data_IF_631443387707
#
_entry.id   IF_631443387707
#
_cell.length_a   1.000
_cell.length_b   1.000
_cell.length_c   1.000
_cell.angle_alpha   90.00
_cell.angle_beta   90.00
_cell.angle_gamma   90.00
#
_symmetry.space_group_name_H-M   'P 1'
#
loop_
_entity.id
_entity.type
_entity.pdbx_description
1 polymer ?
#
# COMPACT_ATOMS: atom_id res chain seq x y z
N UNK A 1 10.07 -47.88 -72.05
CA UNK A 1 8.85 -48.00 -71.90
C UNK A 1 8.82 -48.38 -70.07
N UNK A 2 8.23 -47.83 -69.24
CA UNK A 2 7.39 -47.75 -67.90
C UNK A 2 7.28 -46.68 -67.73
N UNK A 3 6.14 -46.11 -67.40
CA UNK A 3 5.34 -45.08 -67.19
C UNK A 3 5.36 -45.58 -65.49
N UNK A 4 5.48 -44.30 -64.82
CA UNK A 4 5.22 -44.26 -63.35
C UNK A 4 4.58 -43.74 -63.24
N UNK A 5 3.17 -43.39 -62.81
CA UNK A 5 1.74 -42.80 -62.04
C UNK A 5 2.43 -42.48 -60.81
N UNK A 6 2.36 -40.98 -60.54
CA UNK A 6 2.20 -40.41 -59.59
C UNK A 6 0.83 -40.44 -58.82
N UNK A 7 0.56 -40.48 -57.73
CA UNK A 7 -0.69 -40.49 -57.33
C UNK A 7 -0.92 -39.30 -56.60
N UNK A 8 -1.58 -38.66 -57.06
CA UNK A 8 -2.20 -37.47 -55.93
C UNK A 8 -2.57 -37.96 -54.90
N UNK A 9 -1.97 -37.15 -53.65
CA UNK A 9 -2.61 -37.49 -51.78
C UNK A 9 -3.69 -36.31 -51.77
N UNK A 10 -4.61 -36.92 -52.08
CA UNK A 10 -6.14 -35.54 -51.61
C UNK A 10 -5.70 -35.38 -50.13
N UNK A 11 -5.32 -34.31 -49.50
CA UNK A 11 -5.11 -33.72 -48.45
C UNK A 11 -6.50 -33.39 -48.31
N UNK A 12 -7.08 -34.12 -47.09
CA UNK A 12 -8.53 -33.59 -46.92
C UNK A 12 -8.53 -32.52 -45.74
N UNK A 13 -9.29 -31.10 -45.78
CA UNK A 13 -9.53 -30.48 -45.03
C UNK A 13 -9.93 -30.74 -43.96
N UNK A 14 -9.01 -30.18 -42.75
CA UNK A 14 -9.90 -30.67 -41.74
C UNK A 14 -10.62 -29.24 -41.14
N UNK A 15 -11.90 -29.83 -40.59
CA UNK A 15 -12.63 -29.27 -40.60
C UNK A 15 -12.58 -27.57 -39.26
N UNK A 16 -12.97 -26.66 -40.02
CA UNK A 16 -12.39 -24.99 -38.82
C UNK A 16 -13.60 -25.40 -37.76
N UNK A 17 -13.16 -25.56 -36.44
CA UNK A 17 -14.03 -25.66 -35.33
C UNK A 17 -14.15 -23.89 -35.37
N UNK A 18 -15.32 -23.51 -35.64
CA UNK A 18 -15.98 -22.51 -35.24
C UNK A 18 -16.11 -22.22 -34.26
N UNK A 19 -14.84 -21.56 -33.25
CA UNK A 19 -15.79 -20.69 -32.03
C UNK A 19 -16.79 -20.14 -32.05
N UNK A 20 -17.55 -21.00 -31.31
CA UNK A 20 -19.17 -20.14 -31.27
C UNK A 20 -18.62 -19.04 -30.10
N UNK A 21 -18.96 -17.75 -30.26
CA UNK A 21 -19.02 -17.14 -29.60
C UNK A 21 -19.98 -16.65 -28.44
N UNK A 22 -19.69 -17.62 -27.25
CA UNK A 22 -20.58 -17.35 -26.10
C UNK A 22 -20.75 -16.07 -25.83
N UNK A 23 -22.02 -15.23 -26.08
CA UNK A 23 -22.49 -14.05 -25.79
C UNK A 23 -22.79 -14.29 -23.99
N UNK A 24 -22.17 -14.12 -23.17
CA UNK A 24 -22.25 -13.98 -21.69
C UNK A 24 -22.45 -13.15 -21.18
N UNK A 25 -23.75 -12.54 -21.33
CA UNK A 25 -23.95 -10.99 -19.91
C UNK A 25 -22.65 -10.93 -19.20
N UNK A 26 -22.85 -9.55 -19.39
CA UNK A 26 -21.36 -8.95 -18.51
C UNK A 26 -21.29 -9.43 -16.78
N UNK A 27 -22.27 -9.78 -16.26
CA UNK A 27 -22.72 -10.64 -15.35
C UNK A 27 -22.62 -11.26 -15.01
N UNK A 28 -22.50 -12.34 -15.79
CA UNK A 28 -22.00 -13.63 -15.20
C UNK A 28 -20.38 -14.10 -16.03
N UNK A 29 -19.43 -13.18 -16.22
CA UNK A 29 -18.03 -13.41 -16.37
C UNK A 29 -17.29 -13.32 -14.90
N UNK A 30 -17.87 -12.82 -13.66
CA UNK A 30 -17.05 -12.53 -12.68
C UNK A 30 -17.96 -13.14 -11.32
N UNK A 31 -17.56 -13.80 -10.54
CA UNK A 31 -18.14 -14.13 -8.80
C UNK A 31 -17.54 -13.41 -7.92
N UNK A 32 -18.06 -13.11 -7.08
CA UNK A 32 -17.78 -12.40 -5.62
C UNK A 32 -18.14 -13.50 -4.58
N UNK A 33 -16.96 -13.16 -3.47
CA UNK A 33 -17.36 -14.46 -2.04
C UNK A 33 -16.16 -12.96 -1.54
N UNK A 34 -16.25 -13.98 -0.36
CA UNK A 34 -15.36 -13.07 1.07
C UNK A 34 -14.21 -14.33 1.78
N UNK A 35 -13.01 -13.99 1.90
CA UNK A 35 -11.87 -15.04 2.73
C UNK A 35 -12.81 -15.99 3.72
N UNK A 36 -13.81 -14.93 4.87
CA UNK A 36 -13.88 -15.69 5.61
C UNK A 36 -15.37 -14.93 5.99
N UNK A 37 -16.53 -16.34 6.72
CA UNK A 37 -17.50 -15.69 7.68
C UNK A 37 -17.54 -14.66 8.48
N UNK A 38 -18.03 -13.78 8.20
CA UNK A 38 -18.09 -12.60 8.60
C UNK A 38 -17.42 -11.48 9.05
N UNK A 39 -16.43 -11.64 8.10
CA UNK A 39 -15.24 -10.68 7.70
C UNK A 39 -15.45 -10.49 6.12
N UNK A 40 -15.69 -9.17 5.87
CA UNK A 40 -16.16 -8.38 4.77
C UNK A 40 -14.95 -7.58 4.10
N UNK A 41 -13.96 -7.67 4.32
CA UNK A 41 -12.39 -7.52 4.20
C UNK A 41 -11.35 -8.49 3.40
N UNK A 42 -11.08 -8.33 2.49
CA UNK A 42 -11.18 -7.90 1.59
C UNK A 42 -12.58 -8.69 0.68
N UNK A 43 -13.73 -7.75 -0.34
CA UNK A 43 -14.30 -8.66 -1.00
C UNK A 43 -13.25 -9.58 -2.17
N UNK A 44 -13.45 -10.31 -2.59
CA UNK A 44 -12.75 -11.39 -3.46
C UNK A 44 -13.76 -11.03 -5.15
N UNK A 45 -13.14 -11.53 -5.92
CA UNK A 45 -13.17 -10.87 -7.46
C UNK A 45 -12.67 -12.03 -8.28
N UNK A 46 -13.15 -13.03 -8.73
CA UNK A 46 -12.67 -14.42 -9.44
C UNK A 46 -13.24 -14.02 -11.01
N UNK A 47 -12.77 -14.39 -12.30
CA UNK A 47 -13.76 -15.57 -13.17
C UNK A 47 -14.46 -16.33 -13.49
N UNK A 48 -15.46 -16.49 -13.89
CA UNK A 48 -16.51 -17.74 -13.76
C UNK A 48 -15.72 -18.11 -14.85
N UNK A 49 -15.25 -18.10 -15.68
CA UNK A 49 -14.93 -18.68 -17.10
C UNK A 49 -12.99 -17.89 -17.67
N UNK A 50 -12.35 -19.07 -17.44
CA UNK A 50 -11.22 -18.94 -18.57
C UNK A 50 -10.78 -17.70 -19.23
N UNK A 51 -9.80 -16.98 -19.67
CA UNK A 51 -8.97 -16.04 -20.49
C UNK A 51 -10.44 -14.89 -20.22
N UNK A 52 -10.72 -14.61 -19.20
CA UNK A 52 -11.14 -13.33 -19.05
C UNK A 52 -10.44 -12.05 -18.95
N UNK A 53 -9.97 -11.34 -19.55
CA UNK A 53 -9.06 -10.02 -19.36
C UNK A 53 -9.67 -8.93 -18.27
N UNK A 54 -8.82 -8.84 -16.85
CA UNK A 54 -8.74 -8.23 -16.03
C UNK A 54 -8.96 -6.08 -16.20
N UNK A 55 -7.82 -5.98 -17.08
CA UNK A 55 -7.77 -4.56 -17.48
C UNK A 55 -9.12 -3.83 -18.45
N UNK A 56 -9.58 -5.20 -19.34
CA UNK A 56 -10.88 -4.81 -20.39
C UNK A 56 -12.09 -4.78 -19.62
N UNK A 57 -12.27 -6.02 -18.36
CA UNK A 57 -13.23 -6.30 -17.45
C UNK A 57 -13.38 -5.12 -16.66
N UNK A 58 -12.13 -4.70 -15.76
CA UNK A 58 -12.21 -2.95 -15.18
C UNK A 58 -12.51 -2.35 -15.69
N UNK A 59 -12.17 -1.93 -17.28
CA UNK A 59 -12.69 -0.74 -17.74
C UNK A 59 -14.28 -0.16 -18.09
N UNK A 60 -14.69 -1.99 -18.47
CA UNK A 60 -16.12 -1.91 -18.65
C UNK A 60 -16.79 -1.77 -16.89
N UNK A 61 -16.57 -1.99 -15.83
CA UNK A 61 -16.96 -2.27 -14.58
C UNK A 61 -16.11 -1.43 -13.60
N UNK A 62 -15.89 -0.32 -13.71
CA UNK A 62 -15.63 1.21 -13.07
C UNK A 62 -16.11 1.27 -11.96
N UNK A 63 -17.56 1.62 -12.61
CA UNK A 63 -18.30 2.05 -11.08
C UNK A 63 -18.94 1.18 -10.36
N UNK A 64 -19.20 -0.46 -10.58
CA UNK A 64 -19.37 -1.57 -9.71
C UNK A 64 -17.89 -1.44 -8.63
N UNK A 65 -16.43 -1.66 -9.31
CA UNK A 65 -15.11 -1.65 -8.50
C UNK A 65 -14.91 -0.10 -7.43
N UNK A 66 -15.77 0.43 -8.05
CA UNK A 66 -16.23 2.01 -7.13
C UNK A 66 -16.55 1.93 -5.95
N UNK A 67 -17.85 1.11 -6.21
CA UNK A 67 -18.78 1.22 -5.33
C UNK A 67 -18.32 0.02 -4.25
N UNK A 68 -17.63 -0.64 -4.51
CA UNK A 68 -17.12 -2.00 -3.91
C UNK A 68 -15.97 -1.50 -2.92
N UNK A 69 -15.18 -1.24 -3.85
CA UNK A 69 -13.94 -0.57 -2.82
C UNK A 69 -14.32 0.42 -1.39
N UNK A 70 -14.87 1.51 -1.99
CA UNK A 70 -15.80 2.44 -1.10
C UNK A 70 -16.45 1.84 0.57
N UNK A 71 -17.77 0.79 -0.14
CA UNK A 71 -17.96 -0.02 0.68
C UNK A 71 -17.32 -1.09 1.61
N UNK A 72 -16.20 -1.82 0.95
CA UNK A 72 -15.54 -2.67 1.67
C UNK A 72 -13.96 -2.29 2.16
N UNK A 73 -13.71 -1.58 0.93
CA UNK A 73 -12.33 -1.06 1.66
C UNK A 73 -10.90 -1.16 0.65
N UNK A 74 -11.52 -2.61 0.43
CA UNK A 74 -10.60 -3.48 -0.36
C UNK A 74 -11.21 -4.43 -1.18
N UNK A 75 -10.62 -4.77 -2.37
CA UNK A 75 -10.82 -5.63 -3.39
C UNK A 75 -9.31 -6.58 -3.90
N UNK A 76 -9.97 -8.01 -4.30
CA UNK A 76 -8.76 -8.92 -4.13
C UNK A 76 -9.60 -9.76 -5.38
N UNK A 77 -8.38 -8.98 -6.63
CA UNK A 77 -8.56 -9.86 -7.69
C UNK A 77 -8.15 -11.17 -8.06
N UNK A 78 -8.40 -12.29 -7.97
CA UNK A 78 -8.03 -13.47 -7.47
C UNK A 78 -8.11 -14.79 -8.94
N UNK A 79 -7.51 -15.50 -9.32
CA UNK A 79 -7.41 -15.99 -10.36
C UNK A 79 -7.54 -15.37 -12.21
N UNK A 80 -7.37 -14.06 -11.86
CA UNK A 80 -7.10 -14.31 -13.36
C UNK A 80 -5.77 -14.10 -13.79
N UNK A 81 -5.70 -14.36 -14.96
CA UNK A 81 -4.22 -14.53 -15.77
C UNK A 81 -3.79 -12.94 -16.04
N UNK A 82 -2.83 -12.76 -15.22
CA UNK A 82 -2.23 -11.62 -15.27
C UNK A 82 -0.72 -11.97 -15.49
N UNK A 83 -0.28 -11.31 -16.40
CA UNK A 83 1.48 -11.79 -16.80
C UNK A 83 2.40 -11.25 -16.79
N UNK A 84 2.35 -10.77 -15.58
CA UNK A 84 3.39 -9.79 -15.38
C UNK A 84 3.23 -8.13 -14.90
N UNK A 85 4.22 -7.43 -14.62
CA UNK A 85 4.17 -6.02 -14.31
C UNK A 85 3.49 -5.00 -15.08
N UNK A 86 4.11 -5.11 -16.92
CA UNK A 86 2.92 -4.35 -17.78
C UNK A 86 1.77 -4.26 -17.91
N UNK A 87 0.73 -6.05 -17.47
CA UNK A 87 -0.57 -5.73 -17.38
C UNK A 87 -1.03 -5.54 -15.94
N UNK A 88 -0.37 -5.83 -14.60
CA UNK A 88 -0.55 -5.28 -14.15
C UNK A 88 -1.11 -3.42 -14.00
N UNK A 89 0.14 -2.89 -14.55
CA UNK A 89 0.29 -1.07 -14.79
C UNK A 89 -1.09 -1.07 -15.60
N UNK A 90 -1.56 -1.64 -17.16
CA UNK A 90 -2.92 -1.32 -17.83
C UNK A 90 -3.76 -1.40 -16.84
N UNK A 91 -3.84 -2.54 -15.95
CA UNK A 91 -5.23 -2.52 -14.94
C UNK A 91 -5.46 -1.49 -14.23
N UNK A 92 -4.06 -1.25 -13.51
CA UNK A 92 -4.25 0.44 -13.06
C UNK A 92 -4.48 1.27 -13.55
N UNK A 93 -3.72 1.39 -14.88
CA UNK A 93 -4.86 2.44 -15.97
C UNK A 93 -5.73 2.34 -16.48
N UNK A 94 -6.32 1.08 -16.48
CA UNK A 94 -7.75 1.00 -16.96
C UNK A 94 -8.73 1.02 -15.71
N UNK A 95 -8.55 1.77 -14.42
CA UNK A 95 -9.22 2.37 -13.50
C UNK A 95 -8.90 3.59 -12.77
N UNK A 96 -7.94 3.80 -12.27
CA UNK A 96 -7.58 5.20 -11.60
C UNK A 96 -6.57 5.76 -12.48
N UNK A 97 -6.06 5.93 -13.94
CA UNK A 97 -5.36 6.84 -14.39
C UNK A 97 -4.11 6.27 -14.32
N UNK A 98 -3.31 7.69 -14.23
CA UNK A 98 -1.66 7.27 -14.34
C UNK A 98 -1.58 7.26 -12.76
N UNK A 99 -0.36 6.56 -12.74
CA UNK A 99 0.69 6.10 -11.71
C UNK A 99 1.13 7.25 -10.89
N UNK A 100 0.67 7.01 -9.76
CA UNK A 100 1.83 8.08 -8.76
C UNK A 100 3.41 7.93 -8.64
N UNK A 101 4.42 8.80 -8.40
CA UNK A 101 5.80 8.66 -8.29
C UNK A 101 6.00 8.73 -6.75
N UNK A 102 6.60 7.59 -6.01
CA UNK A 102 7.23 8.26 -4.92
C UNK A 102 7.95 8.86 -4.80
N UNK A 103 7.43 9.85 -4.10
CA UNK A 103 8.20 10.68 -3.65
C UNK A 103 8.04 10.92 -2.16
N UNK A 104 9.39 11.48 -1.33
CA UNK A 104 9.36 12.24 0.26
C UNK A 104 9.23 10.30 0.96
N UNK A 105 10.55 9.35 0.43
CA UNK A 105 10.04 8.27 1.05
C UNK A 105 10.62 7.70 2.16
N UNK A 106 9.46 7.09 3.04
CA UNK A 106 9.79 6.88 4.44
C UNK A 106 10.36 5.23 3.95
N UNK A 107 10.70 4.31 3.39
CA UNK A 107 11.16 3.36 3.34
C UNK A 107 11.63 2.84 1.80
N UNK A 108 12.92 2.10 1.55
CA UNK A 108 13.83 1.70 0.90
C UNK A 108 12.80 1.28 -0.33
N UNK A 109 12.85 1.40 -1.63
CA UNK A 109 11.53 0.40 -2.28
C UNK A 109 12.81 0.56 -3.93
N UNK A 110 12.97 -0.36 -4.38
CA UNK A 110 13.22 -0.18 -6.05
C UNK A 110 12.17 -0.16 -7.14
N UNK A 111 12.56 0.81 -7.79
CA UNK A 111 11.91 0.75 -9.63
C UNK A 111 11.33 -0.26 -10.22
N UNK A 112 10.80 -0.89 -10.57
CA UNK A 112 10.60 -1.91 -11.58
C UNK A 112 9.93 -1.37 -12.65
N UNK A 113 9.24 -0.69 -12.89
CA UNK A 113 8.81 -0.36 -14.04
C UNK A 113 8.05 1.11 -14.07
N UNK A 114 8.20 2.13 -15.07
CA UNK A 114 7.53 3.31 -14.58
C UNK A 114 7.24 3.44 -13.69
N UNK A 115 6.23 3.62 -12.88
CA UNK A 115 5.46 3.98 -11.44
C UNK A 115 5.41 2.63 -10.46
N UNK A 116 5.80 1.43 -11.22
CA UNK A 116 5.67 0.39 -10.28
C UNK A 116 6.91 0.04 -9.46
N UNK A 117 6.63 -0.24 -8.37
CA UNK A 117 7.63 -0.23 -7.18
C UNK A 117 7.76 -2.22 -6.64
N UNK A 118 9.01 -2.31 -6.09
CA UNK A 118 8.64 -3.15 -4.94
C UNK A 118 8.53 -2.83 -3.86
N UNK A 119 7.59 -3.62 -3.38
CA UNK A 119 7.25 -3.38 -1.61
C UNK A 119 8.38 -3.79 -0.98
N UNK A 120 8.32 -2.78 -0.02
CA UNK A 120 9.50 -2.09 1.05
C UNK A 120 10.33 -3.65 0.72
N UNK A 121 11.66 -2.64 0.60
CA UNK A 121 12.98 -3.95 0.95
C UNK A 121 13.05 -3.89 2.50
N UNK A 122 12.64 -4.21 3.10
CA UNK A 122 13.00 -4.77 4.54
C UNK A 122 13.09 -6.01 4.59
N UNK A 123 14.08 -6.06 6.29
CA UNK A 123 14.41 -7.78 6.28
C UNK A 123 13.21 -8.79 6.03
N UNK A 124 13.40 -9.81 5.49
CA UNK A 124 12.25 -10.75 5.11
C UNK A 124 11.80 -11.13 7.14
N UNK A 125 12.28 -11.36 8.23
CA UNK A 125 12.73 -11.81 9.22
C UNK A 125 11.61 -11.19 9.99
N UNK A 126 11.66 -9.70 9.45
CA UNK A 126 10.69 -8.51 10.60
C UNK A 126 9.11 -8.01 9.86
N UNK A 127 8.46 -7.84 10.90
CA UNK A 127 6.99 -7.32 10.14
C UNK A 127 7.35 -5.89 9.98
N UNK A 128 6.22 -5.33 9.11
CA UNK A 128 5.95 -4.01 8.79
C UNK A 128 4.42 -3.77 9.66
N UNK A 129 4.59 -2.99 10.11
CA UNK A 129 3.55 -2.45 11.27
C UNK A 129 2.23 -2.29 9.88
N UNK A 130 1.02 -2.41 10.49
CA UNK A 130 -0.33 -1.83 9.47
C UNK A 130 0.09 -0.16 9.82
N UNK A 131 -0.33 0.15 8.52
CA UNK A 131 -0.09 2.20 7.94
C UNK A 131 -1.09 1.88 6.82
N UNK A 132 -1.13 3.31 6.40
CA UNK A 132 -1.97 3.83 5.26
C UNK A 132 -0.88 4.74 4.77
N UNK A 133 -0.72 4.49 3.25
CA UNK A 133 0.45 4.64 2.73
C UNK A 133 0.48 6.38 2.29
N UNK A 134 2.19 7.04 3.17
CA UNK A 134 1.94 8.60 2.93
C UNK A 134 1.15 9.40 4.20
N UNK A 135 0.39 8.10 5.18
CA UNK A 135 -0.45 9.32 6.15
C UNK A 135 0.22 10.45 6.89
N UNK A 136 1.57 9.96 7.00
CA UNK A 136 2.01 11.44 7.57
C UNK A 136 2.65 12.42 6.59
N UNK A 137 2.45 12.58 5.49
CA UNK A 137 2.90 13.15 4.31
C UNK A 137 1.35 14.22 4.01
N UNK A 138 1.51 15.67 3.63
CA UNK A 138 0.23 16.45 2.90
C UNK A 138 -0.30 16.03 1.63
N UNK A 139 0.06 15.11 1.20
CA UNK A 139 -0.33 14.47 -0.04
C UNK A 139 0.09 12.87 -0.38
N UNK A 140 -1.17 11.73 -0.56
CA UNK A 140 -1.22 10.81 -0.34
C UNK A 140 -1.86 9.72 -2.00
N UNK A 141 -1.82 8.96 -2.35
CA UNK A 141 -2.59 7.90 -3.07
C UNK A 141 -3.90 7.82 -2.41
N UNK A 142 -4.99 7.88 -3.43
CA UNK A 142 -6.22 7.33 -2.56
C UNK A 142 -6.72 5.92 -2.55
N UNK A 143 -5.78 5.42 -3.87
CA UNK A 143 -5.72 4.10 -4.35
C UNK A 143 -4.29 3.61 -4.20
N UNK A 144 -4.01 2.45 -3.46
CA UNK A 144 -2.43 1.14 -3.72
C UNK A 144 -2.93 -0.38 -3.96
N UNK A 145 -2.36 -0.76 -5.29
CA UNK A 145 -2.46 -1.82 -5.77
C UNK A 145 -1.10 -3.12 -5.25
N UNK A 146 -0.93 -3.92 -4.86
CA UNK A 146 -0.51 -4.99 -4.91
C UNK A 146 -0.40 -6.33 -6.14
N UNK A 147 0.40 -6.80 -6.23
CA UNK A 147 0.45 -7.56 -6.80
C UNK A 147 1.48 -8.68 -6.72
N UNK A 148 1.06 -10.10 -6.83
CA UNK A 148 1.92 -10.89 -6.57
C UNK A 148 2.84 -11.54 -7.66
N UNK A 149 3.99 -11.37 -7.83
CA UNK A 149 4.26 -12.08 -8.74
C UNK A 149 5.26 -13.27 -8.57
N UNK A 150 5.40 -13.56 -7.01
CA UNK A 150 6.23 -14.69 -6.68
C UNK A 150 5.57 -14.75 -5.32
N UNK A 151 4.82 -15.81 -5.24
CA UNK A 151 4.17 -15.69 -3.80
C UNK A 151 5.45 -16.46 -2.58
N UNK A 152 5.74 -16.12 -1.63
CA UNK A 152 6.80 -16.81 -0.66
C UNK A 152 6.05 -18.07 0.03
N UNK A 153 7.79 -19.11 0.18
CA UNK A 153 7.31 -20.44 0.94
C UNK A 153 6.10 -20.70 1.99
N UNK A 154 6.49 -19.59 3.17
CA UNK A 154 5.88 -19.38 4.14
C UNK A 154 5.64 -18.13 4.85
N UNK A 155 4.61 -17.63 5.49
CA UNK A 155 4.50 -16.08 6.29
C UNK A 155 4.48 -15.49 4.70
N UNK A 156 4.73 -13.71 4.66
CA UNK A 156 4.51 -12.69 3.68
C UNK A 156 3.24 -12.37 3.32
N UNK A 157 2.57 -12.51 4.17
CA UNK A 157 0.90 -11.74 3.95
C UNK A 157 1.36 -10.70 4.29
N UNK A 158 0.51 -10.12 3.12
CA UNK A 158 -0.19 -8.42 3.46
C UNK A 158 -1.29 -8.29 4.57
N UNK A 159 -0.94 -8.64 5.77
CA UNK A 159 -2.23 -7.86 6.83
C UNK A 159 -3.33 -6.78 6.15
N UNK A 160 -4.07 -6.53 6.29
CA UNK A 160 -4.99 -5.66 6.28
C UNK A 160 -5.69 -5.32 7.23
N UNK A 161 -6.08 -3.64 7.85
CA UNK A 161 -7.24 -3.54 8.67
C UNK A 161 -8.15 -2.10 8.08
N UNK A 162 -9.12 -2.69 8.26
CA UNK A 162 -10.25 -1.62 8.27
C UNK A 162 -10.39 -0.24 9.36
N UNK A 163 -9.48 0.80 8.90
CA UNK A 163 -8.96 2.14 9.66
C UNK A 163 -10.59 3.00 10.40
N UNK A 164 -11.80 2.61 9.85
CA UNK A 164 -13.01 2.96 10.25
C UNK A 164 -13.30 2.43 11.64
N UNK A 165 -12.99 0.69 11.54
CA UNK A 165 -13.24 0.30 12.76
C UNK A 165 -12.05 0.09 13.80
N UNK A 166 -11.24 0.47 13.34
CA UNK A 166 -9.62 0.78 14.14
C UNK A 166 -10.35 2.35 14.91
N UNK A 167 -10.66 3.34 14.47
CA UNK A 167 -11.37 4.21 14.68
C UNK A 167 -12.28 4.66 15.83
N UNK A 168 -13.12 3.57 15.70
CA UNK A 168 -14.41 3.39 16.86
C UNK A 168 -13.93 2.50 17.72
N UNK A 169 -12.48 1.60 18.15
CA UNK A 169 -12.01 1.03 18.42
C UNK A 169 -11.30 1.45 20.04
N UNK A 170 -10.58 2.17 19.39
CA UNK A 170 -10.02 3.54 20.29
C UNK A 170 -10.64 4.32 21.00
N UNK A 171 -10.31 3.95 22.40
CA UNK A 171 -10.65 4.72 23.36
C UNK A 171 -11.15 6.26 23.05
N UNK A 172 -12.38 6.57 23.50
CA UNK A 172 -12.80 8.20 23.14
C UNK A 172 -11.84 9.17 23.42
N UNK A 173 -11.07 9.22 24.64
CA UNK A 173 -10.31 9.82 25.34
C UNK A 173 -8.83 10.25 24.37
N UNK A 174 -8.73 8.92 24.05
CA UNK A 174 -7.73 9.45 23.36
C UNK A 174 -7.60 9.79 21.99
N UNK A 175 -8.89 9.54 21.39
CA UNK A 175 -9.18 10.01 20.29
C UNK A 175 -9.35 11.68 20.15
N UNK A 176 -10.00 11.87 21.17
CA UNK A 176 -9.90 13.40 21.42
C UNK A 176 -9.03 14.00 21.41
N UNK A 177 -7.84 13.25 22.28
CA UNK A 177 -6.43 14.04 22.70
C UNK A 177 -5.51 14.33 20.98
N UNK A 178 -5.62 13.41 20.47
CA UNK A 178 -5.00 13.28 19.10
C UNK A 178 -5.74 14.19 18.04
N UNK A 179 -7.08 14.19 18.26
CA UNK A 179 -7.62 15.18 17.57
C UNK A 179 -6.99 16.64 17.61
N UNK A 180 -7.40 16.94 19.02
CA UNK A 180 -6.60 18.20 19.42
C UNK A 180 -5.00 18.59 19.11
N UNK A 181 -4.39 17.74 19.80
CA UNK A 181 -3.19 17.81 19.91
C UNK A 181 -2.35 17.55 18.48
N UNK A 182 -2.94 16.92 17.53
CA UNK A 182 -2.74 16.19 16.64
C UNK A 182 -1.13 15.57 16.17
N UNK A 183 -0.14 14.71 15.39
CA UNK A 183 1.13 14.43 15.42
C UNK A 183 1.93 14.83 15.24
N UNK A 184 3.33 15.21 15.49
CA UNK A 184 4.28 16.15 15.44
C UNK A 184 5.43 14.58 14.86
N UNK A 185 5.50 14.59 13.76
CA UNK A 185 6.60 13.72 13.18
C UNK A 185 8.13 14.02 12.86
N UNK A 186 9.40 13.68 13.83
CA UNK A 186 10.50 14.21 13.89
C UNK A 186 11.38 13.23 12.92
N UNK A 187 12.19 13.64 12.18
CA UNK A 187 13.11 12.94 11.24
C UNK A 187 14.24 13.87 11.20
N UNK A 188 15.71 12.86 11.56
CA UNK A 188 16.96 13.11 11.61
C UNK A 188 17.26 12.01 10.25
N UNK A 189 18.55 12.99 9.82
CA UNK A 189 18.90 12.59 8.47
C UNK A 189 20.38 12.68 8.75
N UNK A 190 21.50 11.79 8.59
CA UNK A 190 23.27 11.94 8.42
C UNK A 190 23.50 11.58 9.36
N UNK A 191 23.19 10.79 10.47
CA UNK A 191 23.60 10.26 11.68
C UNK A 191 24.00 8.90 11.36
N UNK A 192 24.11 7.82 10.29
CA UNK A 192 24.12 6.72 10.19
C UNK A 192 23.04 5.79 10.04
N UNK A 193 21.90 6.25 10.30
CA UNK A 193 20.58 5.22 10.36
C UNK A 193 19.34 5.77 9.21
N UNK A 194 18.94 4.79 8.99
CA UNK A 194 17.76 5.15 7.74
C UNK A 194 18.52 5.24 6.85
N UNK A 195 17.41 5.85 5.83
CA UNK A 195 17.70 6.82 4.37
C UNK A 195 18.20 7.96 4.27
N UNK A 196 19.44 8.07 3.89
CA UNK A 196 20.06 9.85 3.80
C UNK A 196 18.39 10.71 3.05
N UNK A 197 18.47 12.18 3.33
CA UNK A 197 18.07 13.24 3.23
C UNK A 197 17.95 13.35 1.75
N UNK A 198 19.28 12.99 1.05
CA UNK A 198 19.26 12.95 -0.83
C UNK A 198 18.21 11.83 -1.59
N UNK A 199 18.11 10.48 -0.69
CA UNK A 199 17.43 9.49 -1.35
C UNK A 199 15.73 9.82 -0.95
N UNK A 200 15.56 10.18 0.40
CA UNK A 200 14.05 10.63 0.31
C UNK A 200 13.67 11.78 -0.23
N UNK A 201 14.55 13.04 -0.47
CA UNK A 201 13.74 14.35 -0.99
C UNK A 201 14.64 14.09 -2.61
N UNK A 202 14.82 12.87 -3.20
CA UNK A 202 15.50 12.55 -4.55
C UNK A 202 16.20 13.64 -5.44
N UNK A 203 17.07 14.01 -4.39
CA UNK A 203 17.98 15.51 -4.78
C UNK A 203 19.15 15.76 -3.98
N UNK A 204 20.15 16.37 -4.53
CA UNK A 204 21.68 16.86 -3.91
C UNK A 204 21.47 18.20 -3.24
N UNK A 205 20.77 19.39 -3.87
CA UNK A 205 20.34 20.27 -3.56
C UNK A 205 19.85 20.61 -2.20
N UNK A 206 20.16 21.36 -1.54
CA UNK A 206 19.75 21.97 -0.17
C UNK A 206 18.92 22.99 -0.44
N UNK A 207 18.46 23.91 -1.07
CA UNK A 207 17.66 24.77 -1.31
C UNK A 207 16.10 24.20 -2.33
N UNK A 208 16.04 23.06 -3.05
CA UNK A 208 15.19 22.58 -3.20
C UNK A 208 14.84 21.49 -2.57
N UNK A 209 15.27 20.93 -1.50
CA UNK A 209 14.78 20.48 -0.01
C UNK A 209 14.10 21.41 0.59
N UNK A 210 14.85 22.63 1.01
CA UNK A 210 13.96 23.76 1.91
C UNK A 210 12.99 24.15 1.36
N UNK A 211 13.04 24.55 -0.65
CA UNK A 211 11.52 24.75 -0.90
C UNK A 211 11.09 23.55 -0.91
N UNK A 212 10.61 22.74 -1.01
CA UNK A 212 9.95 21.35 -0.96
C UNK A 212 9.32 21.18 0.70
N UNK A 213 10.24 21.42 1.79
CA UNK A 213 9.61 21.28 2.69
C UNK A 213 8.56 22.84 3.13
N UNK A 214 8.88 23.31 2.51
CA UNK A 214 8.64 25.03 2.83
C UNK A 214 7.08 25.04 2.57
N UNK A 215 6.93 23.88 1.18
CA UNK A 215 5.46 23.96 0.21
C UNK A 215 4.89 22.79 1.33
N UNK A 216 5.36 22.12 1.77
CA UNK A 216 4.62 21.25 2.92
C UNK A 216 4.55 21.49 3.93
N UNK A 217 4.59 22.51 4.40
CA UNK A 217 4.53 22.87 5.71
C UNK A 217 5.46 21.71 6.73
N UNK A 218 6.59 21.89 6.47
CA UNK A 218 7.79 20.86 7.45
C UNK A 218 8.95 21.98 7.43
N UNK A 219 9.13 22.21 8.83
CA UNK A 219 10.27 22.57 9.03
C UNK A 219 11.70 21.70 8.89
N UNK A 220 12.74 22.69 8.63
CA UNK A 220 13.69 22.23 7.82
C UNK A 220 15.02 22.64 8.49
N UNK A 221 15.77 21.99 9.64
CA UNK A 221 16.95 22.48 10.33
C UNK A 221 18.32 21.76 9.99
N UNK A 222 19.07 22.25 9.17
CA UNK A 222 20.21 22.44 8.88
C UNK A 222 21.31 22.15 9.79
N UNK A 223 21.80 20.37 9.91
CA UNK A 223 23.07 21.05 11.33
C UNK A 223 24.42 20.30 10.69
N UNK A 224 25.67 20.43 11.69
CA UNK A 224 26.72 20.03 11.24
C UNK A 224 26.96 18.83 10.29
N UNK A 225 27.60 18.31 9.82
CA UNK A 225 27.81 17.66 8.58
C UNK A 225 27.15 16.75 7.76
N UNK A 226 26.53 18.28 7.46
CA UNK A 226 25.45 18.19 6.07
C UNK A 226 24.26 16.93 6.75
N UNK A 227 24.03 16.87 8.10
CA UNK A 227 22.60 16.61 8.67
C UNK A 227 21.68 17.27 8.59
N UNK A 228 20.16 16.86 8.57
CA UNK A 228 19.15 17.57 8.53
C UNK A 228 17.99 16.98 9.13
N UNK A 229 17.22 17.82 10.04
CA UNK A 229 16.14 17.47 10.97
C UNK A 229 14.64 18.19 10.26
N UNK A 230 13.81 17.12 9.92
CA UNK A 230 12.57 17.72 10.06
C UNK A 230 11.33 17.75 10.76
N UNK A 231 10.66 18.57 10.72
CA UNK A 231 9.62 18.57 11.67
C UNK A 231 8.25 18.55 11.00
N UNK A 232 7.23 17.92 11.45
CA UNK A 232 6.13 18.30 10.97
C UNK A 232 4.54 17.93 11.50
N UNK A 233 3.50 18.73 11.73
CA UNK A 233 2.57 18.39 12.14
C UNK A 233 1.30 18.22 11.20
N UNK A 234 0.63 17.02 11.69
CA UNK A 234 -0.56 16.47 10.76
C UNK A 234 -1.48 16.24 11.94
N UNK A 235 -2.48 16.62 10.71
CA UNK A 235 -3.93 15.27 11.76
C UNK A 235 -3.71 14.29 11.58
N UNK A 236 -4.32 13.47 13.08
CA UNK A 236 -4.17 12.15 13.65
C UNK A 236 -5.44 11.57 12.87
N UNK A 237 -6.54 11.92 12.82
CA UNK A 237 -8.07 11.78 12.11
C UNK A 237 -8.07 13.11 11.18
N UNK A 238 -8.78 12.01 10.00
CA UNK A 238 -9.71 12.80 8.59
C UNK A 238 -10.88 12.37 8.36
N UNK A 239 -11.47 13.05 7.22
CA UNK A 239 -12.62 12.45 6.51
C UNK A 239 -12.22 11.91 5.34
N UNK A 240 -12.91 10.83 5.06
CA UNK A 240 -13.24 10.38 3.81
C UNK A 240 -13.72 11.02 2.58
N UNK A 241 -12.97 11.86 1.24
CA UNK A 241 -13.56 12.73 0.72
C UNK A 241 -14.85 12.29 -0.09
N UNK A 242 -14.82 10.69 -0.31
CA UNK A 242 -16.03 10.32 -0.81
C UNK A 242 -17.16 9.73 -0.39
N UNK A 243 -17.20 9.20 1.22
CA UNK A 243 -17.56 8.71 2.11
C UNK A 243 -18.27 9.56 3.45
N UNK A 244 -17.55 10.46 3.80
CA UNK A 244 -17.70 11.21 4.68
C UNK A 244 -17.47 10.72 6.20
N UNK A 245 -16.90 9.43 6.15
CA UNK A 245 -16.22 9.34 7.24
C UNK A 245 -15.11 9.60 7.59
N UNK A 246 -15.31 9.58 9.74
CA UNK A 246 -13.94 9.77 10.04
C UNK A 246 -13.53 8.73 10.53
N UNK A 247 -11.93 8.49 9.81
CA UNK A 247 -10.96 7.92 9.72
C UNK A 247 -9.69 8.33 10.80
N UNK A 248 -9.45 6.80 11.76
CA UNK A 248 -7.87 6.92 12.27
C UNK A 248 -6.66 6.52 10.87
N UNK A 249 -6.38 7.98 11.07
CA UNK A 249 -5.25 8.11 9.35
C UNK A 249 -4.02 8.63 10.23
N UNK A 250 -2.93 8.16 10.37
CA UNK A 250 -1.59 8.81 10.63
C UNK A 250 -0.27 7.24 10.98
N UNK A 251 0.38 7.91 11.16
CA UNK A 251 1.54 7.35 11.28
C UNK A 251 2.14 7.08 13.11
N UNK A 252 1.59 8.04 13.85
CA UNK A 252 1.71 7.98 15.06
C UNK A 252 2.06 6.35 15.97
N UNK A 253 1.69 5.51 15.69
CA UNK A 253 2.01 4.62 16.34
C UNK A 253 3.02 3.66 15.54
N UNK A 254 3.25 3.55 14.25
CA UNK A 254 3.98 3.39 13.70
C UNK A 254 5.55 4.04 13.89
N UNK A 255 5.22 4.88 13.29
CA UNK A 255 6.90 6.06 13.84
C UNK A 255 7.51 5.88 14.67
N UNK A 256 6.83 5.65 15.70
CA UNK A 256 7.38 6.08 17.14
C UNK A 256 8.50 4.43 17.63
N UNK A 257 9.58 5.23 18.08
CA UNK A 257 10.57 4.58 18.32
C UNK A 257 10.03 3.16 19.56
N UNK A 258 8.59 3.21 20.09
CA UNK A 258 8.18 2.17 20.90
C UNK A 258 7.59 0.93 19.85
N UNK A 259 7.68 1.03 19.09
CA UNK A 259 7.40 0.10 18.02
C UNK A 259 8.14 -0.62 16.96
N UNK A 260 9.72 -0.42 17.40
CA UNK A 260 10.66 -1.04 17.30
C UNK A 260 10.90 -2.34 18.06
N UNK A 261 11.13 -3.56 17.85
CA UNK A 261 12.12 -4.79 18.75
C UNK A 261 12.66 -4.12 19.79
N UNK A 262 12.59 -4.59 21.08
CA UNK A 262 13.28 -3.77 22.22
C UNK A 262 14.60 -3.99 22.18
N UNK A 263 15.26 -4.99 21.48
CA UNK A 263 16.79 -5.20 21.27
C UNK A 263 17.11 -3.93 20.45
N UNK A 264 16.66 -3.50 19.35
CA UNK A 264 17.21 -2.41 18.52
C UNK A 264 16.76 -1.05 18.94
N UNK A 265 15.28 -1.13 19.96
CA UNK A 265 15.49 0.06 20.65
C UNK A 265 15.72 0.27 21.89
N UNK A 266 16.67 -0.62 22.38
CA UNK A 266 17.64 -0.01 23.84
C UNK A 266 18.97 0.06 23.02
N UNK A 267 19.07 -0.50 21.61
CA UNK A 267 20.89 -0.20 21.02
C UNK A 267 20.34 1.31 20.60
N UNK A 268 19.40 1.96 20.14
CA UNK A 268 19.08 3.31 19.98
C UNK A 268 19.45 4.15 20.70
N UNK A 269 18.48 4.00 21.58
CA UNK A 269 18.14 4.39 23.44
C UNK A 269 19.67 4.87 23.92
N UNK A 270 20.44 3.57 24.11
CA UNK A 270 21.57 3.60 24.50
C UNK A 270 22.61 5.28 23.61
N UNK A 271 23.00 5.14 22.10
CA UNK A 271 23.58 5.48 21.23
C UNK A 271 23.18 7.17 20.81
N UNK A 272 21.65 6.82 21.25
CA UNK A 272 21.06 8.56 20.47
C UNK A 272 20.14 9.38 21.59
N UNK A 273 20.40 10.39 21.71
CA UNK A 273 19.09 11.00 22.70
C UNK A 273 17.72 10.67 21.69
N UNK A 274 16.53 10.70 22.56
CA UNK A 274 15.67 10.83 22.55
C UNK A 274 14.84 11.61 20.65
N UNK A 275 15.50 12.95 21.11
CA UNK A 275 15.41 13.89 20.05
C UNK A 275 16.05 13.67 18.53
N UNK A 276 17.31 12.71 18.78
CA UNK A 276 18.34 12.98 17.65
C UNK A 276 17.87 11.47 17.21
N UNK A 277 16.92 10.63 17.62
CA UNK A 277 16.57 9.46 17.03
C UNK A 277 16.40 9.60 15.73
N UNK A 278 16.40 8.46 14.65
CA UNK A 278 16.00 8.87 13.15
C UNK A 278 15.23 9.05 12.97
N UNK A 279 13.81 8.40 13.78
CA UNK A 279 12.75 9.36 13.51
C UNK A 279 11.81 8.79 14.86
N UNK A 280 10.73 10.22 15.23
CA UNK A 280 9.97 9.24 15.93
C UNK A 280 8.66 10.17 16.27
N UNK A 281 7.63 10.15 17.24
CA UNK A 281 6.49 10.70 17.23
C UNK A 281 5.72 10.97 18.57
N UNK A 282 5.54 12.73 18.61
CA UNK A 282 4.81 12.98 19.85
C UNK A 282 3.41 13.75 19.34
N UNK A 283 2.72 14.57 20.64
CA UNK A 283 1.80 15.19 20.25
C UNK A 283 2.50 16.46 19.73
N UNK A 284 1.74 16.94 18.65
CA UNK A 284 1.76 18.07 17.89
C UNK A 284 1.80 19.05 18.67
N UNK A 285 2.14 19.46 19.96
CA UNK A 285 2.74 20.23 20.93
C UNK A 285 4.06 20.14 21.10
N UNK A 286 4.43 18.77 20.89
CA UNK A 286 5.80 18.33 21.27
C UNK A 286 6.01 17.77 22.77
N UNK A 287 4.65 17.66 23.60
CA UNK A 287 4.58 16.45 24.63
C UNK A 287 4.76 14.92 24.16
N UNK A 288 5.15 14.24 24.74
CA UNK A 288 6.03 13.03 24.50
C UNK A 288 4.12 11.86 24.33
N UNK A 289 4.07 10.88 23.88
CA UNK A 289 2.84 9.97 23.61
C UNK A 289 3.44 8.85 24.23
N UNK A 290 2.13 8.79 25.53
CA UNK A 290 2.66 7.69 26.39
C UNK A 290 2.66 5.99 25.61
N UNK A 291 4.03 5.11 25.78
CA UNK A 291 3.55 4.06 25.28
C UNK A 291 2.52 3.11 25.44
N UNK A 292 1.84 2.98 26.79
CA UNK A 292 0.58 2.26 26.79
C UNK A 292 -0.66 3.03 25.55
N UNK A 293 -0.89 4.28 25.69
CA UNK A 293 -1.60 4.98 24.68
C UNK A 293 -0.99 4.15 22.74
N UNK A 294 0.23 4.27 22.62
CA UNK A 294 0.74 3.62 21.19
C UNK A 294 0.14 2.18 21.42
N UNK A 295 0.32 1.56 22.89
CA UNK A 295 -0.01 0.20 22.57
C UNK A 295 -1.54 -0.11 22.67
N UNK A 296 -2.22 0.34 23.40
CA UNK A 296 -3.84 0.56 22.99
C UNK A 296 -4.23 0.59 21.42
N UNK A 297 -3.60 1.56 21.23
CA UNK A 297 -3.80 1.71 19.48
C UNK A 297 -3.60 0.80 18.52
N UNK A 298 -2.05 0.19 18.73
CA UNK A 298 -1.79 -1.27 18.34
C UNK A 298 -2.23 -2.60 18.29
N UNK A 299 -3.14 -2.60 19.67
CA UNK A 299 -4.33 -3.56 19.89
C UNK A 299 -5.33 -3.06 19.07
N UNK A 300 -6.17 -2.32 18.87
CA UNK A 300 -7.01 -2.49 17.98
C UNK A 300 -6.92 -2.73 16.38
N UNK A 301 -5.58 -2.04 16.11
CA UNK A 301 -5.29 -2.56 14.51
C UNK A 301 -5.26 -4.09 14.64
N UNK A 302 -4.84 -4.64 15.70
CA UNK A 302 -3.98 -6.42 15.88
C UNK A 302 -5.88 -6.97 15.66
N UNK A 303 -6.84 -6.21 16.32
CA UNK A 303 -7.82 -6.75 16.53
C UNK A 303 -9.11 -6.52 15.00
N UNK A 304 -8.93 -5.95 14.15
CA UNK A 304 -9.25 -5.65 13.13
C UNK A 304 -8.37 -5.87 11.99
N UNK A 305 -7.50 -6.75 12.27
CA UNK A 305 -6.74 -7.45 11.04
C UNK A 305 -7.22 -8.28 10.37
N UNK A 306 -7.06 -8.58 9.28
CA UNK A 306 -7.49 -9.70 8.03
C UNK A 306 -5.88 -10.40 7.45
N UNK A 307 -6.01 -11.31 7.65
CA UNK A 307 -4.47 -11.79 6.81
C UNK A 307 -5.10 -13.05 5.93
N UNK A 308 -4.34 -13.57 4.59
CA UNK A 308 -4.58 -14.23 3.54
C UNK A 308 -3.58 -15.17 3.07
N UNK A 309 -3.08 -16.24 2.31
CA UNK A 309 -1.91 -16.06 1.46
C UNK A 309 -2.16 -15.68 0.17
N UNK A 310 -0.91 -15.24 0.21
CA UNK A 310 -1.02 -14.60 -1.14
C UNK A 310 -1.39 -15.92 -2.16
N UNK A 311 -1.22 -15.96 -3.86
CA UNK A 311 -1.36 -16.27 -5.01
C UNK A 311 -0.58 -15.79 -5.72
N UNK A 312 -0.03 -16.35 -7.06
CA UNK A 312 0.70 -16.04 -8.14
C UNK A 312 -0.42 -15.12 -9.05
N UNK A 313 -0.63 -14.06 -9.15
CA UNK A 313 -1.29 -13.62 -10.23
C UNK A 313 -2.46 -12.47 -9.29
N UNK A 314 -2.35 -12.81 -7.78
CA UNK A 314 -3.40 -11.97 -7.32
C UNK A 314 -2.66 -10.77 -7.41
N UNK A 315 -4.08 -9.60 -7.43
CA UNK A 315 -4.01 -8.05 -7.20
C UNK A 315 -4.67 -7.89 -6.00
N UNK A 316 -4.31 -7.35 -4.89
CA UNK A 316 -5.29 -6.72 -4.01
C UNK A 316 -5.16 -4.98 -4.65
N UNK A 317 -6.36 -4.25 -4.77
CA UNK A 317 -6.53 -3.31 -4.60
C UNK A 317 -7.44 -2.70 -3.21
N UNK A 318 -6.47 -1.50 -2.49
CA UNK A 318 -7.15 -1.40 -1.22
C UNK A 318 -7.29 0.31 -1.78
N UNK A 319 -8.58 0.81 -1.23
CA UNK A 319 -8.76 2.38 -0.76
C UNK A 319 -7.45 2.85 0.34
N UNK A 320 -6.43 3.54 0.47
CA UNK A 320 -5.45 3.84 1.20
C UNK A 320 -6.06 4.61 2.47
N UNK A 321 -7.01 5.45 2.27
CA UNK A 321 -7.36 6.12 3.53
C UNK A 321 -8.32 5.38 4.46
N UNK A 322 -9.03 3.92 3.84
CA UNK A 322 -10.11 3.30 4.62
C UNK A 322 -9.30 2.06 5.28
N UNK A 323 -8.25 1.45 4.51
CA UNK A 323 -7.74 0.10 4.79
C UNK A 323 -5.95 0.29 4.88
N UNK A 324 -5.49 0.31 6.29
CA UNK A 324 -4.05 0.15 6.53
C UNK A 324 -3.70 -1.49 5.75
N UNK A 325 -2.49 -1.03 5.61
CA UNK A 325 -1.52 -2.49 5.49
C UNK A 325 -0.23 -2.66 5.70
N UNK A 326 0.18 -3.89 6.09
CA UNK A 326 1.53 -4.20 6.45
C UNK A 326 2.07 -5.33 5.58
N UNK A 327 3.09 -6.39 6.25
CA UNK A 327 4.06 -7.24 5.83
C UNK A 327 4.02 -8.34 6.67
N UNK A 328 3.62 -9.18 6.86
CA UNK A 328 4.46 -10.59 7.76
C UNK A 328 5.69 -10.77 7.81
N UNK A 329 6.41 -11.54 8.40
CA UNK A 329 7.31 -12.24 7.90
C UNK A 329 7.76 -13.20 7.39
N UNK A 330 8.45 -13.69 6.51
CA UNK A 330 8.53 -14.51 5.49
C UNK A 330 9.69 -15.66 5.35
N UNK A 331 9.59 -16.60 4.76
CA UNK A 331 10.75 -17.65 4.18
C UNK A 331 10.56 -17.94 2.56
N UNK A 332 11.35 -18.09 2.33
CA UNK A 332 11.49 -17.97 0.38
C UNK A 332 11.62 -17.09 -0.14
N UNK A 333 11.70 -17.05 -1.57
CA UNK A 333 11.35 -15.96 -2.52
C UNK A 333 10.11 -15.36 -2.30
N UNK A 334 9.68 -13.91 -1.93
CA UNK A 334 8.58 -12.83 -1.86
C UNK A 334 8.67 -11.86 -2.92
N UNK A 335 8.31 -11.95 -3.85
CA UNK A 335 7.96 -10.74 -5.08
C UNK A 335 6.54 -10.58 -5.13
N UNK A 336 6.19 -9.14 -4.23
CA UNK A 336 5.15 -8.92 -4.65
C UNK A 336 5.60 -7.23 -4.93
N UNK A 337 4.89 -6.32 -6.02
CA UNK A 337 5.10 -4.96 -6.67
C UNK A 337 3.96 -4.31 -5.89
N UNK A 338 4.18 -3.15 -6.08
CA UNK A 338 3.26 -1.65 -5.72
C UNK A 338 2.93 -0.77 -7.06
N UNK A 339 2.10 -0.52 -7.10
CA UNK A 339 1.54 0.74 -7.51
C UNK A 339 0.43 1.85 -6.92
N UNK A 340 0.49 3.08 -7.33
CA UNK A 340 0.12 3.85 -6.10
C UNK A 340 -1.27 4.97 -7.42
N UNK A 341 -2.05 5.48 -7.28
CA UNK A 341 -2.91 6.23 -8.07
C UNK A 341 -3.89 7.33 -7.21
N UNK A 342 -4.59 7.66 -7.95
CA UNK A 342 -5.35 9.07 -7.51
C UNK A 342 -4.47 10.12 -6.36
N UNK A 343 -3.84 10.98 -6.80
CA UNK A 343 -3.10 11.53 -5.40
C UNK A 343 -3.77 12.76 -4.87
N UNK A 344 -4.45 12.42 -3.73
CA UNK A 344 -5.41 13.35 -2.79
C UNK A 344 -4.61 14.69 -1.93
N UNK A 345 -4.46 15.82 -1.75
CA UNK A 345 -3.69 16.89 -1.09
C UNK A 345 -5.20 17.33 0.01
N UNK A 346 -4.77 16.98 1.34
CA UNK A 346 -5.58 17.54 2.43
C UNK A 346 -5.05 18.94 2.38
N UNK A 347 -6.55 19.84 2.14
CA UNK A 347 -7.25 21.07 2.09
C UNK A 347 -6.92 21.36 3.65
N UNK A 348 -6.13 22.01 4.36
CA UNK A 348 -6.13 22.56 5.57
C UNK A 348 -7.28 23.76 5.39
N UNK A 349 -8.10 23.68 6.25
CA UNK A 349 -9.48 24.15 6.73
C UNK A 349 -9.20 25.32 7.65
#
# INVERSE_FOLDING_TARGET
>A
MKNSEIQKLNITKLPTLRRQAMSLSQDGLIKTEFLQTGKFLPLVVQPTVEGVNLAVWATHNRSFIETELLKYGGILFRNFKVNGVAEFEEFIKSISGELLEYRERSSPRSHVNGNIYTSTDYPATQSIFLHNENSYQHTWPLKIFFFCITAPQQGGETPIADVRKVFQRINPKIRELFIQKQVMYVRNFGNGFGLPWQTVFQTTNKLEVEEYCYKNGIEAEWKDGNSLRTKQIRQAVTVHPKTNEMLWFNHAAFFHVSSLESTIRESLLAEFRESDLPQNTYYGDGSTIECSVLDEIRSCYQQETVTFPWQEGDILMLDNMLVAHGRTPFIGCRKIVVGMAEPYTHKAI
#
